data_IF_994822444924
#
_entry.id   IF_994822444924
#
_cell.length_a   1.000
_cell.length_b   1.000
_cell.length_c   1.000
_cell.angle_alpha   90.00
_cell.angle_beta   90.00
_cell.angle_gamma   90.00
#
_symmetry.space_group_name_H-M   'P 1'
#
loop_
_entity.id
_entity.type
_entity.pdbx_description
1 polymer ?
#
# COMPACT_ATOMS: atom_id res chain seq x y z
N UNK A 1 19.18 -18.83 2.25
CA UNK A 1 18.10 -17.94 3.26
C UNK A 1 17.54 -16.95 1.79
N UNK A 2 15.75 -17.08 2.09
CA UNK A 2 14.77 -16.88 1.02
C UNK A 2 14.51 -15.45 1.81
N UNK A 3 14.42 -14.63 0.19
CA UNK A 3 14.01 -13.46 0.61
C UNK A 3 12.35 -13.42 1.14
N UNK A 4 11.74 -12.35 1.61
CA UNK A 4 10.09 -12.43 2.16
C UNK A 4 9.62 -12.16 0.42
N UNK A 5 8.69 -12.61 0.45
CA UNK A 5 7.78 -12.50 -1.40
C UNK A 5 7.23 -11.39 -0.73
N UNK A 6 7.62 -10.16 -1.63
CA UNK A 6 6.76 -9.21 -1.25
C UNK A 6 6.12 -8.66 -2.90
N UNK A 7 4.79 -8.14 -2.35
CA UNK A 7 3.27 -8.34 -2.97
C UNK A 7 3.59 -6.49 -3.23
N UNK A 8 2.82 -6.52 -4.73
CA UNK A 8 2.66 -4.82 -4.55
C UNK A 8 1.21 -4.45 -3.78
N UNK A 9 1.15 -3.13 -3.70
CA UNK A 9 0.13 -2.34 -2.57
C UNK A 9 -1.48 -3.06 -3.76
N UNK A 10 -1.35 -2.83 -5.11
CA UNK A 10 -2.22 -2.98 -6.07
C UNK A 10 -3.05 -4.50 -5.68
N UNK A 11 -1.93 -5.56 -5.39
CA UNK A 11 -2.26 -6.85 -5.36
C UNK A 11 -3.00 -7.02 -3.90
N UNK A 12 -3.06 -6.55 -2.87
CA UNK A 12 -3.66 -6.53 -0.87
C UNK A 12 -5.09 -7.04 -1.44
N UNK A 13 -5.63 -7.92 -1.10
CA UNK A 13 -6.91 -8.03 -1.05
C UNK A 13 -7.65 -7.88 0.58
N UNK A 14 -8.74 -7.78 0.31
CA UNK A 14 -9.55 -7.37 2.13
C UNK A 14 -9.50 -7.63 2.98
N UNK A 15 -8.98 -9.26 2.95
CA UNK A 15 -8.97 -9.84 4.07
C UNK A 15 -7.63 -10.03 4.46
N UNK A 16 -6.77 -9.17 3.74
CA UNK A 16 -5.16 -9.40 4.02
C UNK A 16 -4.88 -8.43 4.97
N UNK A 17 -3.73 -8.60 6.29
CA UNK A 17 -3.27 -7.55 6.86
C UNK A 17 -1.47 -7.84 5.99
N UNK A 18 -1.19 -5.92 6.39
CA UNK A 18 0.02 -6.03 5.33
C UNK A 18 1.25 -4.75 6.31
N UNK A 19 2.09 -4.78 5.72
CA UNK A 19 2.96 -4.26 6.13
C UNK A 19 3.70 -3.00 5.33
N UNK A 20 3.75 -1.86 5.26
CA UNK A 20 4.55 -1.12 3.97
C UNK A 20 6.14 -1.63 3.85
N UNK A 21 6.84 -2.25 3.29
CA UNK A 21 8.33 -2.80 3.17
C UNK A 21 8.97 -1.57 2.44
N UNK A 22 8.92 -1.37 1.49
CA UNK A 22 9.60 -0.56 0.06
C UNK A 22 8.86 0.68 -0.58
N UNK A 23 9.18 1.56 -1.12
CA UNK A 23 8.52 2.29 -2.28
C UNK A 23 8.87 2.50 -3.17
N UNK A 24 8.86 1.97 -4.20
CA UNK A 24 9.95 2.35 -5.79
C UNK A 24 9.20 3.47 -6.10
N UNK A 25 10.15 4.16 -6.74
CA UNK A 25 9.45 5.51 -7.92
C UNK A 25 10.12 6.57 -7.76
N UNK A 26 9.89 7.53 -7.79
CA UNK A 26 10.94 9.40 -7.82
C UNK A 26 10.88 9.38 -6.86
N UNK A 27 11.52 10.12 -6.21
CA UNK A 27 12.29 11.18 -5.35
C UNK A 27 10.83 11.81 -4.76
N UNK A 28 9.78 12.80 -5.93
CA UNK A 28 8.60 12.90 -5.48
C UNK A 28 7.72 12.41 -5.25
N UNK A 29 7.60 11.41 -5.98
CA UNK A 29 6.23 10.34 -5.58
C UNK A 29 7.23 9.89 -4.29
N UNK A 30 7.85 9.23 -3.82
CA UNK A 30 8.22 8.89 -2.28
C UNK A 30 8.00 9.56 -1.28
N UNK A 31 8.21 10.88 -1.74
CA UNK A 31 7.91 12.47 -0.18
C UNK A 31 6.33 12.59 -0.56
N UNK A 32 5.88 12.41 -1.15
CA UNK A 32 4.39 12.84 -1.73
C UNK A 32 3.62 11.86 -0.90
N UNK A 33 4.06 10.73 -0.69
CA UNK A 33 3.74 9.35 0.18
C UNK A 33 3.50 9.21 1.57
N UNK A 34 5.02 9.72 1.12
CA UNK A 34 5.27 9.32 3.20
C UNK A 34 4.66 10.40 3.78
N UNK A 35 4.07 11.95 3.14
CA UNK A 35 3.56 12.83 4.24
C UNK A 35 2.19 12.15 3.98
N UNK A 36 1.50 11.54 3.17
CA UNK A 36 0.59 11.23 3.87
C UNK A 36 0.14 9.99 4.36
N UNK A 37 1.77 9.47 5.39
CA UNK A 37 1.87 7.86 6.06
C UNK A 37 2.29 6.83 5.24
N UNK A 38 2.21 6.65 3.90
CA UNK A 38 2.88 5.63 3.56
C UNK A 38 4.32 5.45 4.00
N UNK A 39 4.76 4.81 4.91
CA UNK A 39 6.12 4.72 5.27
C UNK A 39 6.78 3.66 5.15
N UNK A 40 7.88 2.90 5.19
CA UNK A 40 8.14 1.78 5.86
C UNK A 40 7.72 1.21 6.97
N UNK A 41 7.27 0.09 7.37
CA UNK A 41 7.02 -0.01 8.95
C UNK A 41 5.33 -0.31 9.23
N UNK A 42 4.66 0.73 8.54
CA UNK A 42 3.58 1.24 8.80
C UNK A 42 2.51 -0.25 7.85
N UNK A 43 1.42 -0.51 8.97
CA UNK A 43 0.11 -1.27 8.84
C UNK A 43 -0.88 -0.46 7.83
N UNK A 44 -1.18 -1.73 6.52
CA UNK A 44 -2.34 -1.02 5.40
C UNK A 44 -3.08 -2.02 5.48
N UNK A 45 -4.29 -2.16 5.30
CA UNK A 45 -4.97 -2.52 5.17
C UNK A 45 -5.92 -2.30 3.95
N UNK A 46 -7.17 -2.85 3.14
CA UNK A 46 -7.93 -2.56 2.31
C UNK A 46 -9.47 -2.26 2.83
N UNK A 47 -9.82 -0.82 2.50
CA UNK A 47 -11.00 -0.28 3.02
C UNK A 47 -11.80 -0.85 2.24
N UNK A 48 -12.53 -0.41 0.99
CA UNK A 48 -13.00 -0.71 -0.03
C UNK A 48 -12.58 -0.61 -1.34
N UNK A 49 -12.72 -1.02 -2.35
CA UNK A 49 -12.71 -0.72 -3.56
C UNK A 49 -14.20 0.15 -4.16
N UNK A 50 -13.51 1.19 -5.33
CA UNK A 50 -14.65 1.84 -6.21
C UNK A 50 -15.00 0.64 -6.74
N UNK A 51 -16.47 0.63 -7.39
CA UNK A 51 -17.05 -0.19 -8.52
C UNK A 51 -16.33 -0.25 -9.79
N UNK A 52 -15.21 0.73 -10.19
CA UNK A 52 -14.08 0.40 -10.93
C UNK A 52 -12.84 -0.46 -10.81
N UNK A 53 -12.67 -0.66 -9.32
CA UNK A 53 -11.68 -1.34 -8.68
C UNK A 53 -10.56 -0.47 -8.42
N UNK A 54 -10.55 1.40 -8.82
CA UNK A 54 -9.64 2.27 -9.23
C UNK A 54 -10.16 3.34 -9.25
N UNK A 55 -9.72 3.92 -8.30
CA UNK A 55 -8.92 4.03 -6.91
C UNK A 55 -9.58 3.39 -6.17
N UNK A 56 -8.40 2.53 -5.10
CA UNK A 56 -9.25 2.05 -3.71
C UNK A 56 -8.56 2.53 -2.67
N UNK A 57 -9.35 2.58 -1.27
CA UNK A 57 -9.34 3.08 -0.59
C UNK A 57 -8.25 2.03 0.63
N UNK A 58 -7.40 2.63 1.11
CA UNK A 58 -6.96 1.83 2.29
C UNK A 58 -6.43 2.19 3.67
N UNK A 59 -6.81 1.57 4.44
CA UNK A 59 -6.70 1.89 5.97
C UNK A 59 -5.15 1.97 6.22
N UNK A 60 -4.87 2.88 7.18
CA UNK A 60 -3.62 3.55 7.28
C UNK A 60 -3.37 4.53 8.29
N UNK A 61 -2.94 4.42 9.25
CA UNK A 61 -3.16 4.69 10.90
C UNK A 61 -4.35 5.02 11.07
N UNK A 62 -4.84 5.82 11.00
CA UNK A 62 -6.07 6.08 11.70
C UNK A 62 -7.06 6.53 10.67
N UNK A 63 -6.54 6.59 9.26
CA UNK A 63 -7.20 7.06 8.55
C UNK A 63 -7.76 6.55 6.84
N UNK A 64 -8.32 6.59 6.59
CA UNK A 64 -8.65 5.87 5.09
C UNK A 64 -7.71 6.87 3.73
N UNK A 65 -7.16 6.47 2.70
CA UNK A 65 -6.28 6.99 1.84
C UNK A 65 -6.72 6.27 0.39
N UNK A 66 -6.90 7.20 -0.24
CA UNK A 66 -7.36 6.76 -1.75
C UNK A 66 -6.15 6.52 -2.33
N UNK A 67 -5.77 5.18 -2.89
CA UNK A 67 -4.53 5.75 -4.18
C UNK A 67 -5.09 5.22 -5.28
N UNK A 68 -4.53 6.05 -6.40
CA UNK A 68 -4.68 4.87 -7.87
C UNK A 68 -3.81 3.82 -8.05
N UNK A 69 -3.77 2.96 -8.77
CA UNK A 69 -3.50 1.28 -9.00
C UNK A 69 -2.01 1.90 -9.47
N UNK A 70 -1.59 2.86 -10.74
CA UNK A 70 -0.68 3.24 -10.65
C UNK A 70 0.14 3.38 -9.65
N UNK A 71 0.31 4.42 -8.59
CA UNK A 71 0.82 4.57 -7.43
C UNK A 71 0.70 3.25 -6.41
N UNK A 72 -0.46 2.24 -6.29
CA UNK A 72 -0.41 1.12 -5.41
C UNK A 72 0.65 0.28 -5.73
N UNK A 73 1.17 0.25 -7.39
CA UNK A 73 1.90 -0.46 -7.73
C UNK A 73 3.26 -0.78 -7.43
N UNK A 74 3.52 0.79 -7.07
CA UNK A 74 5.14 1.07 -7.04
C UNK A 74 5.26 0.68 -5.28
N UNK A 75 4.16 0.84 -4.40
CA UNK A 75 4.40 0.44 -2.80
C UNK A 75 4.51 -1.44 -2.84
N UNK A 76 5.58 -1.72 -2.56
CA UNK A 76 5.60 -2.88 -1.69
C UNK A 76 5.30 -3.25 -0.41
N UNK A 77 4.68 -4.33 -0.01
CA UNK A 77 3.85 -5.05 1.23
C UNK A 77 4.54 -6.24 1.19
N UNK A 78 4.48 -6.50 2.55
CA UNK A 78 4.95 -7.99 3.55
C UNK A 78 3.60 -8.40 4.06
N UNK A 79 3.04 -9.41 3.78
CA UNK A 79 1.53 -9.82 4.54
C UNK A 79 2.03 -10.28 5.81
N UNK A 80 1.05 -10.30 6.72
CA UNK A 80 0.88 -10.30 8.17
C UNK A 80 0.17 -11.24 8.73
N UNK A 81 -0.21 -12.05 8.32
CA UNK A 81 -1.10 -12.97 8.31
C UNK A 81 -0.33 -13.82 9.45
#
# INVERSE_FOLDING_TARGET
MSKPDLLSLADLKKSQDAMIHKIDGSHAMKSRLASMGIISGSKITVDHSSPMGDPRAYNILDYVLSLRDEDAKNIFIELRN
#
